data_IF_780957251746
#
_entry.id   IF_780957251746
#
_cell.length_a   1.000
_cell.length_b   1.000
_cell.length_c   1.000
_cell.angle_alpha   90.00
_cell.angle_beta   90.00
_cell.angle_gamma   90.00
#
_symmetry.space_group_name_H-M   'P 1'
#
loop_
_entity.id
_entity.type
_entity.pdbx_description
1 polymer ?
#
# COMPACT_ATOMS: atom_id res chain seq x y z
N UNK A 1 -6.98 -11.51 -19.32
CA UNK A 1 -6.74 -11.65 -17.97
C UNK A 1 -6.15 -10.15 -17.68
N UNK A 2 -6.26 -9.51 -16.13
CA UNK A 2 -6.13 -8.33 -15.77
C UNK A 2 -4.72 -8.16 -14.71
N UNK A 3 -3.74 -7.16 -14.69
CA UNK A 3 -2.89 -7.27 -14.12
C UNK A 3 -3.09 -7.01 -12.42
N UNK A 4 -2.48 -7.74 -11.44
CA UNK A 4 -3.28 -7.55 -9.93
C UNK A 4 -2.08 -6.60 -9.30
N UNK A 5 -1.99 -5.73 -8.94
CA UNK A 5 -1.37 -5.22 -8.07
C UNK A 5 -1.71 -4.79 -6.40
N UNK A 6 -1.02 -4.67 -5.29
CA UNK A 6 -1.03 -4.48 -3.94
C UNK A 6 -0.45 -3.18 -3.76
N UNK A 7 -1.41 -2.06 -2.91
CA UNK A 7 -0.81 -0.93 -2.71
C UNK A 7 -0.88 -0.38 -0.99
N UNK A 8 -0.19 -1.06 -0.42
CA UNK A 8 -0.03 -1.00 1.29
C UNK A 8 -0.28 1.14 1.02
N UNK A 9 -0.76 0.74 2.32
CA UNK A 9 -1.16 2.67 2.68
C UNK A 9 -2.29 3.24 1.59
N UNK A 10 -2.92 2.10 1.32
CA UNK A 10 -3.56 2.28 -0.20
C UNK A 10 -5.02 3.88 0.28
N UNK A 11 -5.20 3.63 1.48
CA UNK A 11 -6.43 4.91 2.24
C UNK A 11 -6.17 5.82 1.97
N UNK A 12 -4.97 6.58 1.94
CA UNK A 12 -4.47 8.00 1.92
C UNK A 12 -3.04 8.49 1.14
N UNK A 13 -3.04 9.81 0.58
CA UNK A 13 -2.11 10.03 0.09
C UNK A 13 -1.30 10.15 -0.69
N UNK A 14 -0.44 9.43 -0.87
CA UNK A 14 0.37 8.51 -2.19
C UNK A 14 0.07 7.47 -2.61
N UNK A 15 -0.25 6.24 -1.55
CA UNK A 15 -0.99 5.08 -1.59
C UNK A 15 -2.37 4.98 -2.63
N UNK A 16 -3.42 6.29 -1.72
CA UNK A 16 -4.53 6.87 -2.43
C UNK A 16 -4.01 6.85 -3.95
N UNK A 17 -3.11 7.80 -4.48
CA UNK A 17 -3.03 8.48 -5.50
C UNK A 17 -2.69 7.44 -6.44
N UNK A 18 -1.89 6.32 -6.04
CA UNK A 18 -1.25 5.27 -6.71
C UNK A 18 -2.39 4.55 -7.34
N UNK A 19 -3.30 4.43 -6.67
CA UNK A 19 -4.91 3.30 -6.71
C UNK A 19 -5.29 3.63 -7.58
N UNK A 20 -5.85 4.75 -7.74
CA UNK A 20 -6.56 5.84 -8.70
C UNK A 20 -5.71 5.61 -9.89
N UNK A 21 -4.66 6.10 -9.90
CA UNK A 21 -3.44 5.72 -11.45
C UNK A 21 -3.60 4.48 -11.84
N UNK A 22 -3.23 3.36 -11.40
CA UNK A 22 -3.04 2.04 -11.95
C UNK A 22 -4.29 1.31 -11.94
N UNK A 23 -5.75 1.84 -11.04
CA UNK A 23 -6.96 1.65 -11.69
C UNK A 23 -7.56 2.32 -13.24
N UNK A 24 -6.78 3.49 -13.50
CA UNK A 24 -7.39 4.24 -14.67
C UNK A 24 -6.35 3.64 -15.45
N UNK A 25 -5.60 2.63 -15.80
CA UNK A 25 -4.74 2.28 -16.42
C UNK A 25 -5.03 1.02 -16.85
N UNK A 26 -6.33 0.49 -16.01
CA UNK A 26 -6.41 -0.89 -16.34
C UNK A 26 -6.16 -2.17 -15.70
N UNK A 27 -5.18 -1.75 -14.65
CA UNK A 27 -4.76 -2.34 -13.66
C UNK A 27 -5.96 -2.91 -12.17
N UNK A 28 -5.82 -4.32 -12.07
CA UNK A 28 -6.99 -4.50 -10.61
C UNK A 28 -5.92 -4.31 -9.52
N UNK A 29 -6.60 -3.57 -8.34
CA UNK A 29 -5.94 -3.39 -7.13
C UNK A 29 -6.39 -3.62 -5.56
N UNK A 30 -5.22 -4.48 -5.29
CA UNK A 30 -5.74 -4.44 -3.57
C UNK A 30 -5.62 -3.21 -2.62
N UNK A 31 -6.34 -2.42 -2.68
CA UNK A 31 -6.03 -1.45 -1.59
C UNK A 31 -5.85 -1.70 -0.56
N UNK A 32 -4.82 -1.68 0.32
CA UNK A 32 -4.37 -2.44 1.58
C UNK A 32 -3.99 -1.33 2.15
N UNK A 33 -5.01 -1.46 3.68
CA UNK A 33 -4.51 -0.11 4.87
C UNK A 33 -4.90 -0.34 6.24
N UNK A 34 -4.17 -0.18 6.85
CA UNK A 34 -4.78 -0.72 8.37
C UNK A 34 -6.17 0.09 8.77
N UNK A 35 -6.06 1.42 8.11
CA UNK A 35 -7.43 2.05 8.48
C UNK A 35 -8.65 1.50 7.17
N UNK A 36 -9.44 0.71 7.30
CA UNK A 36 -10.06 -0.26 6.13
C UNK A 36 -11.45 0.83 5.88
N UNK A 37 -11.80 1.48 6.56
CA UNK A 37 -12.77 2.67 6.30
C UNK A 37 -12.18 3.02 4.82
N UNK A 38 -10.50 3.82 5.64
CA UNK A 38 -10.18 4.71 4.59
C UNK A 38 -9.78 4.12 2.93
N UNK A 39 -9.20 2.99 3.04
CA UNK A 39 -9.38 1.91 1.92
C UNK A 39 -10.62 2.01 1.26
N UNK A 40 -11.72 1.79 2.15
CA UNK A 40 -12.68 1.65 1.16
C UNK A 40 -13.54 2.96 0.53
N UNK A 41 -13.14 4.19 1.14
CA UNK A 41 -14.10 5.25 0.49
C UNK A 41 -12.90 5.89 -0.76
N UNK A 42 -11.88 4.90 -0.83
CA UNK A 42 -10.50 5.86 -1.97
C UNK A 42 -11.34 4.58 -2.69
N UNK A 43 -11.85 2.95 -2.72
CA UNK A 43 -12.23 2.26 -3.43
C UNK A 43 -13.69 2.75 -4.21
N UNK A 44 -14.16 3.04 -3.56
CA UNK A 44 -15.55 3.31 -3.87
C UNK A 44 -15.69 4.85 -4.82
N UNK A 45 -15.02 5.39 -4.28
CA UNK A 45 -14.80 6.75 -5.74
C UNK A 45 -13.94 6.37 -6.58
N UNK A 46 -13.32 5.31 -7.45
CA UNK A 46 -12.69 5.14 -8.60
C UNK A 46 -13.68 4.55 -9.49
N UNK A 47 -12.94 5.43 -10.47
CA UNK A 47 -13.68 5.02 -11.96
C UNK A 47 -12.58 4.64 -12.62
N UNK A 48 -12.41 3.71 -13.60
CA UNK A 48 -11.46 3.15 -15.04
C UNK A 48 -12.05 1.70 -14.91
N UNK A 49 -11.34 1.57 -16.40
CA UNK A 49 -11.08 0.30 -16.60
C UNK A 49 -10.97 -0.86 -15.67
N UNK A 50 -10.20 -0.38 -14.71
CA UNK A 50 -9.77 -1.53 -13.66
C UNK A 50 -10.45 -1.63 -12.42
N UNK A 51 -10.07 -2.50 -11.63
CA UNK A 51 -10.78 -2.80 -10.24
C UNK A 51 -9.92 -2.52 -8.89
N UNK A 52 -10.81 -2.15 -7.95
CA UNK A 52 -10.09 -2.04 -6.94
C UNK A 52 -10.97 -3.10 -5.96
N UNK A 53 -10.30 -3.08 -4.97
CA UNK A 53 -10.74 -4.45 -3.63
C UNK A 53 -9.82 -3.55 -2.49
N UNK A 54 -11.18 -2.75 -0.98
CA UNK A 54 -10.43 -2.60 0.26
C UNK A 54 -9.83 -3.78 1.03
N UNK A 55 -8.66 -4.09 1.14
CA UNK A 55 -8.20 -5.25 2.09
C UNK A 55 -7.61 -4.22 3.43
N UNK A 56 -8.03 -4.75 4.83
CA UNK A 56 -7.59 -4.52 5.54
C UNK A 56 -6.05 -5.29 5.99
N UNK A 57 -5.02 -4.53 6.00
CA UNK A 57 -3.87 -5.27 6.33
C UNK A 57 -2.68 -4.30 7.41
N UNK A 58 -2.62 -4.95 8.22
CA UNK A 58 -1.12 -4.27 8.94
C UNK A 58 0.00 -5.18 8.31
N UNK A 59 0.83 -4.28 7.73
CA UNK A 59 1.88 -4.26 7.31
C UNK A 59 3.32 -5.19 8.29
N UNK A 60 3.05 -4.70 9.56
CA UNK A 60 3.69 -5.18 10.60
C UNK A 60 3.23 -6.77 11.04
N UNK A 61 2.45 -7.80 10.31
CA UNK A 61 1.77 -8.78 10.51
C UNK A 61 2.52 -9.54 9.07
N UNK A 62 3.35 -10.57 9.36
CA UNK A 62 4.06 -10.90 8.39
C UNK A 62 3.16 -11.70 7.68
N UNK A 63 2.20 -12.83 8.83
CA UNK A 63 1.48 -13.60 8.15
C UNK A 63 0.33 -13.10 7.24
N UNK A 64 -0.69 -12.27 7.95
CA UNK A 64 -1.42 -11.83 7.33
C UNK A 64 -1.07 -10.97 5.84
N UNK A 65 0.58 -10.21 5.61
CA UNK A 65 0.97 -9.55 4.04
C UNK A 65 1.20 -11.30 3.17
N UNK A 66 1.99 -12.18 3.59
CA UNK A 66 1.85 -13.23 3.14
C UNK A 66 0.34 -14.13 2.80
N UNK A 67 -0.39 -13.82 3.17
CA UNK A 67 -1.94 -14.29 2.80
C UNK A 67 -2.39 -13.95 1.42
N UNK A 68 -2.15 -12.41 1.41
CA UNK A 68 -2.81 -11.07 0.87
C UNK A 68 -1.69 -11.43 -0.45
N UNK A 69 -0.56 -11.51 -0.63
CA UNK A 69 0.22 -11.98 -1.59
C UNK A 69 0.15 -13.26 -2.25
N UNK A 70 -0.02 -14.30 -1.68
CA UNK A 70 -0.67 -15.43 -2.09
C UNK A 70 -1.58 -15.66 -2.86
N UNK A 71 -2.36 -15.13 -2.24
CA UNK A 71 -4.30 -14.63 -2.54
C UNK A 71 -4.04 -13.81 -4.35
N UNK A 72 -3.06 -13.12 -4.48
CA UNK A 72 -3.02 -12.04 -5.33
C UNK A 72 -2.29 -13.41 -6.70
N UNK A 73 -0.61 -13.74 -6.44
CA UNK A 73 -0.08 -14.67 -7.09
C UNK A 73 -1.07 -15.80 -7.84
N UNK A 74 -1.86 -16.77 -6.72
CA UNK A 74 -2.83 -17.52 -7.21
C UNK A 74 -3.79 -17.13 -8.36
N UNK A 75 -4.21 -15.88 -8.25
CA UNK A 75 -5.35 -15.51 -9.42
C UNK A 75 -4.93 -14.88 -10.67
N UNK A 76 -3.43 -14.00 -10.40
CA UNK A 76 -2.96 -12.69 -11.68
C UNK A 76 -1.50 -13.10 -11.40
N UNK A 77 -0.96 -12.72 -12.51
CA UNK A 77 0.52 -12.20 -12.80
C UNK A 77 0.71 -10.97 -11.41
N UNK A 78 1.39 -10.84 -10.79
CA UNK A 78 1.91 -9.92 -9.45
C UNK A 78 2.83 -9.34 -10.00
N UNK A 79 2.54 -8.22 -9.64
CA UNK A 79 3.43 -6.80 -10.00
C UNK A 79 3.80 -6.04 -8.81
N UNK A 80 5.33 -5.94 -8.03
CA UNK A 80 5.47 -5.13 -7.14
C UNK A 80 6.27 -4.09 -7.16
N UNK A 81 5.34 -2.87 -7.16
CA UNK A 81 5.92 -1.84 -7.09
C UNK A 81 6.41 -0.94 -5.90
N UNK A 82 7.57 -0.88 -5.93
CA UNK A 82 8.38 -0.26 -5.52
C UNK A 82 8.60 1.72 -5.95
N UNK A 83 8.49 2.46 -5.21
CA UNK A 83 8.94 3.83 -5.89
C UNK A 83 10.53 3.88 -5.77
N UNK A 84 10.79 4.93 -6.85
CA UNK A 84 12.13 5.33 -7.16
C UNK A 84 12.88 5.56 -5.67
N UNK A 85 12.54 6.78 -4.91
CA UNK A 85 13.07 6.92 -3.61
C UNK A 85 13.63 5.33 -2.45
N UNK A 86 12.85 4.30 -2.80
CA UNK A 86 13.16 2.91 -1.78
C UNK A 86 14.14 2.36 -2.46
N UNK A 87 14.98 2.67 -2.97
CA UNK A 87 16.42 2.15 -3.40
C UNK A 87 17.45 2.04 -2.18
N UNK A 88 17.40 3.66 -1.52
CA UNK A 88 18.39 3.38 -0.63
C UNK A 88 17.78 3.05 0.65
N UNK A 89 16.21 3.23 0.74
CA UNK A 89 15.50 2.48 1.91
C UNK A 89 16.16 0.54 2.24
N UNK A 90 16.20 0.12 0.63
CA UNK A 90 16.50 -1.13 0.73
C UNK A 90 17.77 -1.23 1.10
N UNK A 91 18.66 -0.58 0.67
CA UNK A 91 20.43 -0.38 0.92
C UNK A 91 20.61 -0.28 2.45
N UNK A 92 20.05 0.82 3.31
CA UNK A 92 19.49 1.10 4.42
C UNK A 92 18.87 -0.46 5.62
N UNK A 93 18.22 -1.01 5.00
CA UNK A 93 17.92 -2.33 6.26
C UNK A 93 18.50 -2.85 5.28
N UNK A 94 19.39 -3.47 4.61
CA UNK A 94 20.33 -4.38 4.62
C UNK A 94 21.80 -4.04 5.59
N UNK A 95 22.18 -3.24 5.59
CA UNK A 95 23.23 -2.85 6.57
C UNK A 95 22.89 -2.22 8.24
N UNK A 96 21.50 -1.91 8.28
CA UNK A 96 21.27 -1.50 9.41
C UNK A 96 19.92 -1.48 9.70
N UNK A 97 19.12 -2.95 9.60
CA UNK A 97 17.79 -2.98 9.55
C UNK A 97 16.84 -2.47 11.42
N UNK A 98 17.62 -2.54 12.03
CA UNK A 98 17.02 -2.06 13.43
C UNK A 98 17.00 0.02 13.40
N UNK A 99 17.79 0.51 12.61
CA UNK A 99 18.20 1.75 12.78
C UNK A 99 16.70 2.40 11.20
N UNK A 100 16.46 1.73 10.49
CA UNK A 100 15.59 1.52 9.63
C UNK A 100 14.05 1.51 9.77
N UNK A 101 14.22 0.49 11.00
CA UNK A 101 12.13 0.17 11.56
C UNK A 101 12.20 1.61 12.33
N UNK A 102 13.31 1.58 13.14
CA UNK A 102 13.01 2.99 14.14
C UNK A 102 13.06 4.55 13.16
N UNK A 103 13.66 4.80 11.98
CA UNK A 103 13.45 6.04 11.55
C UNK A 103 12.05 5.92 10.83
N UNK A 104 11.38 4.48 10.16
CA UNK A 104 10.33 4.23 9.68
C UNK A 104 9.06 4.82 11.15
N UNK A 105 9.36 4.14 11.93
CA UNK A 105 8.16 4.02 12.75
C UNK A 105 8.03 5.46 13.54
N UNK A 106 9.43 6.81 12.96
CA UNK A 106 9.15 7.68 13.66
C UNK A 106 8.23 8.36 12.55
N UNK A 107 8.71 8.32 10.88
CA UNK A 107 8.12 8.67 10.12
C UNK A 107 6.82 8.61 10.58
N UNK A 108 6.23 7.18 10.55
CA UNK A 108 4.72 7.32 11.16
C UNK A 108 4.01 8.16 11.90
N UNK A 109 4.64 8.09 12.88
CA UNK A 109 4.42 8.80 14.22
C UNK A 109 4.18 10.24 13.84
N UNK A 110 5.07 10.94 12.74
CA UNK A 110 5.05 12.54 12.57
C UNK A 110 3.84 12.58 11.58
N UNK A 111 3.79 11.87 10.82
CA UNK A 111 2.31 12.05 9.84
C UNK A 111 1.25 11.61 10.60
N UNK A 112 0.93 10.99 11.71
CA UNK A 112 -0.31 10.61 12.74
C UNK A 112 -0.50 11.94 13.21
N UNK A 113 0.97 12.84 13.97
CA UNK A 113 0.71 14.11 14.53
C UNK A 113 0.11 15.00 13.38
N UNK A 114 0.65 15.17 12.33
CA UNK A 114 -0.01 16.43 11.36
C UNK A 114 -1.71 15.95 10.82
N UNK A 115 -1.68 14.95 10.41
CA UNK A 115 -3.27 14.44 10.25
C UNK A 115 -3.80 15.09 11.69
N UNK A 116 -3.85 15.26 13.21
CA UNK A 116 -4.20 15.57 13.99
C UNK A 116 -4.56 16.75 14.65
N UNK A 117 -3.85 17.74 13.94
CA UNK A 117 -3.95 19.48 13.55
C UNK A 117 -4.49 20.03 12.76
N UNK A 118 -4.66 19.23 11.43
CA UNK A 118 -5.88 19.63 10.57
C UNK A 118 -7.45 19.40 10.31
N UNK A 119 -7.91 18.62 12.05
CA UNK A 119 -9.19 18.31 11.63
C UNK A 119 -9.72 19.13 12.95
#
# INVERSE_FOLDING_TARGET
MNRTAIVTGGGSGIGAALTRALVAAGADVRCADIHSAAARTVVSALEGPGKAVAVALDVTDAAAVRAVVDDVVARDEPWVVTPRRTRLGWYISRVAPRAMQRRLNGYVHRQVVADRVDS
#
